data_IF_982490049161
#
_entry.id   IF_982490049161
#
_cell.length_a   1.000
_cell.length_b   1.000
_cell.length_c   1.000
_cell.angle_alpha   90.00
_cell.angle_beta   90.00
_cell.angle_gamma   90.00
#
_symmetry.space_group_name_H-M   'P 1'
#
loop_
_entity.id
_entity.type
_entity.pdbx_description
1 polymer ?
#
# COMPACT_ATOMS: atom_id res chain seq x y z
N UNK A 1 -5.78 -3.57 -11.46
CA UNK A 1 -4.30 -3.04 -10.96
C UNK A 1 -3.74 -4.36 -10.66
N UNK A 2 -4.23 -4.99 -9.49
CA UNK A 2 -3.11 -6.54 -9.07
C UNK A 2 -3.56 -7.52 -9.89
N UNK A 3 -4.31 -7.63 -11.02
CA UNK A 3 -4.57 -8.32 -12.36
C UNK A 3 -3.20 -8.42 -12.86
N UNK A 4 -3.00 -6.84 -13.55
CA UNK A 4 -1.98 -6.64 -14.37
C UNK A 4 -0.43 -7.08 -13.90
N UNK A 5 -0.41 -6.79 -12.56
CA UNK A 5 0.99 -7.30 -11.98
C UNK A 5 1.20 -9.14 -11.79
N UNK A 6 -0.02 -9.25 -11.62
CA UNK A 6 0.01 -10.67 -12.10
C UNK A 6 0.17 -11.40 -13.04
N UNK A 7 0.11 -10.87 -14.16
CA UNK A 7 0.22 -10.93 -15.54
C UNK A 7 1.81 -10.57 -15.39
N UNK A 8 2.40 -9.69 -15.27
CA UNK A 8 3.65 -9.38 -15.63
C UNK A 8 4.84 -10.34 -14.58
N UNK A 9 4.37 -10.60 -13.65
CA UNK A 9 5.00 -11.64 -12.62
C UNK A 9 5.10 -13.16 -13.46
N UNK A 10 3.54 -13.60 -14.33
CA UNK A 10 3.79 -14.63 -15.03
C UNK A 10 4.59 -14.16 -16.18
N UNK A 11 4.58 -12.94 -17.21
CA UNK A 11 5.18 -13.05 -18.06
C UNK A 11 7.02 -13.19 -17.37
N UNK A 12 7.67 -12.51 -16.54
CA UNK A 12 8.56 -12.53 -16.24
C UNK A 12 9.18 -14.28 -15.57
N UNK A 13 8.49 -15.31 -15.40
CA UNK A 13 8.36 -16.78 -15.31
C UNK A 13 8.06 -17.18 -16.50
N UNK A 14 7.49 -16.98 -17.36
CA UNK A 14 7.32 -17.82 -18.75
C UNK A 14 8.01 -17.56 -19.73
N UNK A 15 7.67 -16.20 -20.11
CA UNK A 15 8.38 -15.45 -21.75
C UNK A 15 9.60 -14.91 -21.06
N UNK A 16 9.78 -14.10 -20.17
CA UNK A 16 11.07 -13.23 -20.14
C UNK A 16 12.42 -13.95 -20.46
N UNK A 17 13.07 -13.61 -21.64
CA UNK A 17 14.55 -14.49 -21.81
C UNK A 17 15.52 -13.36 -21.67
N UNK A 18 16.54 -13.56 -20.46
CA UNK A 18 17.51 -12.52 -20.22
C UNK A 18 18.79 -12.66 -21.36
N UNK A 19 19.02 -13.31 -22.42
CA UNK A 19 19.77 -13.32 -23.67
C UNK A 19 19.29 -11.98 -24.46
N UNK A 20 18.04 -12.19 -24.69
CA UNK A 20 17.27 -11.50 -25.92
C UNK A 20 17.11 -9.63 -24.93
N UNK A 21 17.10 -9.79 -23.71
CA UNK A 21 16.96 -8.83 -23.32
C UNK A 21 18.18 -7.57 -22.70
N UNK A 22 19.39 -8.21 -22.87
CA UNK A 22 20.63 -8.03 -22.20
C UNK A 22 20.56 -6.52 -22.46
N UNK A 23 21.08 -5.68 -21.74
CA UNK A 23 21.62 -4.43 -21.64
C UNK A 23 20.80 -3.05 -22.01
N UNK A 24 18.93 -3.92 -22.08
CA UNK A 24 17.87 -3.27 -22.07
C UNK A 24 17.11 -2.53 -20.61
N UNK A 25 16.66 -1.60 -20.98
CA UNK A 25 16.08 -0.97 -19.28
C UNK A 25 15.29 -2.08 -18.33
N UNK A 26 14.96 -3.45 -18.78
CA UNK A 26 13.98 -4.03 -18.48
C UNK A 26 14.86 -5.43 -17.69
N UNK A 27 16.01 -5.14 -18.01
CA UNK A 27 17.55 -5.99 -17.87
C UNK A 27 18.20 -5.03 -16.31
N UNK A 28 18.08 -3.83 -16.67
CA UNK A 28 18.79 -2.90 -16.12
C UNK A 28 17.98 -2.73 -14.14
N UNK A 29 16.40 -2.94 -14.53
CA UNK A 29 15.73 -3.07 -13.33
C UNK A 29 15.55 -4.11 -12.35
N UNK A 30 15.86 -5.09 -13.67
CA UNK A 30 16.47 -6.19 -12.88
C UNK A 30 17.79 -6.70 -11.22
N UNK A 31 18.93 -5.24 -12.48
CA UNK A 31 19.95 -5.43 -11.61
C UNK A 31 19.62 -4.90 -9.95
N UNK A 32 18.76 -3.98 -10.07
CA UNK A 32 18.69 -2.84 -9.00
C UNK A 32 17.93 -3.32 -8.52
N UNK A 33 16.74 -4.56 -8.62
CA UNK A 33 15.18 -4.91 -7.67
C UNK A 33 15.12 -4.42 -6.15
N UNK A 34 16.58 -4.71 -5.24
CA UNK A 34 16.62 -4.54 -4.15
C UNK A 34 16.47 -3.14 -3.80
N UNK A 35 17.23 -2.31 -4.91
CA UNK A 35 16.79 -0.88 -4.15
C UNK A 35 15.22 -0.81 -4.33
N UNK A 36 15.02 -0.81 -5.76
CA UNK A 36 13.19 -0.20 -6.33
C UNK A 36 12.46 -1.07 -4.62
N UNK A 37 12.99 -2.21 -4.44
CA UNK A 37 11.96 -2.96 -3.08
C UNK A 37 11.97 -2.09 -1.96
N UNK A 38 13.66 -2.03 -1.64
CA UNK A 38 13.85 -1.38 0.43
C UNK A 38 13.50 0.28 -0.38
N UNK A 39 13.16 1.02 -1.06
CA UNK A 39 12.99 2.34 -0.98
C UNK A 39 11.18 2.64 -0.82
N UNK A 40 10.15 1.27 -1.66
CA UNK A 40 8.97 1.13 -1.60
C UNK A 40 8.23 0.60 0.20
N UNK A 41 9.42 -0.03 0.71
CA UNK A 41 9.24 -0.80 1.82
C UNK A 41 9.89 0.25 2.90
N UNK A 42 10.38 1.19 2.39
CA UNK A 42 10.87 2.67 3.53
C UNK A 42 9.60 3.94 3.49
N UNK A 43 9.21 3.85 1.80
CA UNK A 43 7.81 4.81 2.17
C UNK A 43 6.82 4.36 2.86
N UNK A 44 6.46 2.76 2.61
CA UNK A 44 5.18 2.26 2.97
C UNK A 44 5.27 2.02 5.05
N UNK A 45 7.04 2.35 5.83
CA UNK A 45 6.97 1.92 6.78
C UNK A 45 6.75 3.61 7.22
N UNK A 46 6.95 4.72 6.32
CA UNK A 46 7.42 6.21 6.85
C UNK A 46 5.70 6.35 6.80
N UNK A 47 4.85 6.27 5.91
CA UNK A 47 3.31 6.32 5.58
C UNK A 47 3.01 5.96 6.44
N UNK A 48 2.78 4.46 7.74
CA UNK A 48 2.42 4.04 8.10
C UNK A 48 2.61 4.87 9.84
N UNK A 49 4.00 4.35 10.06
CA UNK A 49 4.30 4.80 11.29
C UNK A 49 3.63 6.46 11.63
N UNK A 50 3.33 7.26 10.40
CA UNK A 50 3.13 8.19 10.56
C UNK A 50 1.91 8.19 10.52
N UNK A 51 0.90 8.09 9.67
CA UNK A 51 -0.76 8.28 9.69
C UNK A 51 -1.42 7.46 11.07
N UNK A 52 -1.02 6.78 10.96
CA UNK A 52 -1.61 5.47 12.15
C UNK A 52 -1.27 6.44 13.52
N UNK A 53 0.17 6.86 13.84
CA UNK A 53 0.58 7.49 14.60
C UNK A 53 -0.26 8.91 15.23
N UNK A 54 -0.54 9.89 13.92
CA UNK A 54 -1.21 11.25 14.11
C UNK A 54 -2.88 10.41 14.05
N UNK A 55 -3.39 9.44 14.32
CA UNK A 55 -4.77 9.09 14.36
C UNK A 55 -4.90 8.52 15.43
N UNK A 56 -3.87 7.67 16.43
CA UNK A 56 -3.94 6.97 17.35
C UNK A 56 -3.79 8.42 18.64
N UNK A 57 -2.80 9.42 17.85
CA UNK A 57 -2.17 10.87 18.88
C UNK A 57 -3.83 11.04 19.33
N UNK A 58 -4.51 11.60 18.22
CA UNK A 58 -5.84 12.59 17.91
C UNK A 58 -6.82 11.73 18.59
N UNK A 59 -7.19 10.32 18.58
CA UNK A 59 -8.11 9.62 19.78
C UNK A 59 -7.66 10.08 20.89
N UNK A 60 -6.24 9.41 21.43
CA UNK A 60 -5.44 9.83 22.98
C UNK A 60 -6.39 11.10 23.26
N UNK A 61 -5.90 12.25 22.51
CA UNK A 61 -6.22 13.96 22.79
C UNK A 61 -8.12 14.49 23.23
N UNK A 62 -8.78 13.30 22.13
CA UNK A 62 -10.31 13.49 22.07
C UNK A 62 -10.34 12.57 23.69
N UNK A 63 -9.94 11.35 23.76
CA UNK A 63 -10.66 10.39 25.01
C UNK A 63 -9.89 10.95 26.12
N UNK A 64 -9.00 12.14 26.29
CA UNK A 64 -9.16 12.76 27.53
C UNK A 64 -9.27 14.31 27.54
N UNK A 65 -10.34 14.77 26.75
CA UNK A 65 -11.55 15.70 26.88
C UNK A 65 -9.90 16.79 26.18
N UNK A 66 -9.27 17.00 25.69
CA UNK A 66 -8.62 17.67 25.13
C UNK A 66 -8.33 17.72 24.02
N UNK A 67 -9.28 18.21 22.45
CA UNK A 67 -9.53 18.24 21.54
C UNK A 67 -8.70 19.22 20.82
N UNK A 68 -8.51 20.22 21.50
CA UNK A 68 -7.46 21.62 21.33
C UNK A 68 -6.14 21.44 20.98
N UNK A 69 -5.56 19.85 21.41
CA UNK A 69 -4.33 19.11 21.52
C UNK A 69 -4.23 18.26 20.40
N UNK A 70 -5.23 17.94 19.26
CA UNK A 70 -5.05 17.22 18.27
C UNK A 70 -3.78 17.72 17.65
N UNK A 71 -3.27 16.91 16.80
CA UNK A 71 -2.20 17.58 15.39
C UNK A 71 -2.87 17.53 14.36
N UNK A 72 -3.55 18.90 14.03
CA UNK A 72 -4.33 18.96 12.98
C UNK A 72 -3.56 19.48 11.66
N UNK A 73 -3.14 18.93 10.53
CA UNK A 73 -2.06 19.64 9.49
C UNK A 73 -3.30 19.63 8.12
N UNK A 74 -3.25 21.23 7.70
CA UNK A 74 -3.62 21.25 6.98
C UNK A 74 -3.21 20.93 4.94
N UNK A 75 -4.54 20.37 4.36
CA UNK A 75 -3.45 19.85 3.01
C UNK A 75 -2.89 20.89 2.46
N UNK A 76 -2.22 22.16 2.05
CA UNK A 76 -2.13 23.50 1.58
C UNK A 76 -2.11 23.45 0.17
N UNK A 77 -1.29 22.16 -0.40
CA UNK A 77 -1.08 21.44 -1.33
C UNK A 77 -2.80 21.23 -2.10
N UNK A 78 -3.08 20.47 -1.63
CA UNK A 78 -4.89 20.12 -2.26
C UNK A 78 -5.86 21.29 -2.05
N UNK A 79 -5.70 22.20 -1.25
CA UNK A 79 -6.05 23.62 -1.12
C UNK A 79 -6.20 24.58 -2.29
N UNK A 80 -4.34 25.07 -2.37
CA UNK A 80 -4.08 25.81 -3.99
C UNK A 80 -5.06 25.04 -4.92
N UNK A 81 -5.25 23.87 -4.96
CA UNK A 81 -6.09 23.36 -6.31
C UNK A 81 -7.60 23.48 -6.00
N UNK A 82 -8.02 23.41 -4.77
CA UNK A 82 -9.46 23.28 -4.66
C UNK A 82 -9.65 23.44 -3.18
N UNK A 83 -10.85 24.66 -2.88
CA UNK A 83 -10.31 25.11 -1.41
C UNK A 83 -10.97 24.43 -0.54
N UNK A 84 -11.33 23.01 -0.68
CA UNK A 84 -12.65 22.57 0.37
C UNK A 84 -12.02 21.33 0.61
N UNK A 85 -11.09 21.20 1.43
CA UNK A 85 -10.14 20.39 2.05
C UNK A 85 -9.45 20.60 3.13
N UNK A 86 -9.52 19.89 4.42
CA UNK A 86 -9.38 19.97 5.87
C UNK A 86 -8.31 19.01 6.21
N UNK A 87 -8.51 18.98 7.58
CA UNK A 87 -7.27 17.89 8.16
C UNK A 87 -7.94 16.63 8.11
N UNK A 88 -9.01 16.45 8.23
CA UNK A 88 -9.67 14.83 8.02
C UNK A 88 -8.86 14.43 6.68
N UNK A 89 -9.25 15.30 5.74
CA UNK A 89 -8.97 15.00 3.94
C UNK A 89 -7.50 14.76 4.10
N UNK A 90 -6.26 15.30 4.55
CA UNK A 90 -4.83 15.16 5.14
C UNK A 90 -4.78 13.62 4.71
N UNK A 91 -4.94 13.48 6.29
CA UNK A 91 -4.95 12.23 7.44
C UNK A 91 -5.40 11.14 6.41
N UNK A 92 -6.55 10.72 6.09
CA UNK A 92 -6.99 10.11 5.03
C UNK A 92 -6.56 9.32 3.56
N UNK A 93 -5.81 10.67 3.23
CA UNK A 93 -5.37 10.60 1.87
C UNK A 93 -3.91 10.04 2.40
N UNK A 94 -3.27 10.38 2.80
CA UNK A 94 -2.05 9.39 3.84
C UNK A 94 -2.62 8.18 4.19
N UNK A 95 -3.33 7.91 4.53
CA UNK A 95 -3.62 6.56 5.05
C UNK A 95 -3.77 5.82 3.13
N UNK A 96 -4.61 6.33 2.40
CA UNK A 96 -4.55 5.92 0.69
C UNK A 96 -3.66 5.76 0.16
N UNK A 97 -2.59 6.53 0.40
CA UNK A 97 -1.35 6.43 -0.07
C UNK A 97 -0.68 5.31 0.63
N UNK A 98 -0.75 5.15 1.61
CA UNK A 98 0.00 3.77 2.37
C UNK A 98 -0.65 2.97 1.99
N UNK A 99 -1.70 2.24 1.52
CA UNK A 99 -2.54 1.34 0.96
C UNK A 99 -2.08 1.02 -0.20
N UNK A 100 -1.66 2.19 -0.87
CA UNK A 100 -1.58 2.25 -2.76
C UNK A 100 -0.02 1.95 -2.56
N UNK A 101 1.24 2.39 -1.63
CA UNK A 101 2.24 2.09 -1.79
C UNK A 101 2.85 0.79 -1.21
N UNK A 102 1.83 0.23 -0.35
CA UNK A 102 1.72 -1.03 0.42
C UNK A 102 1.40 -2.52 -0.64
N UNK A 103 0.21 -1.80 -1.31
CA UNK A 103 -0.54 -2.83 -2.17
C UNK A 103 0.68 -3.07 -3.50
N UNK A 104 1.71 -1.75 -3.59
CA UNK A 104 2.41 -1.56 -4.98
C UNK A 104 4.10 -2.61 -4.88
N UNK A 105 4.04 -2.94 -3.43
CA UNK A 105 5.54 -3.42 -2.64
C UNK A 105 5.47 -4.79 -3.07
N UNK A 106 4.24 -5.21 -2.56
CA UNK A 106 3.93 -6.52 -2.20
C UNK A 106 3.94 -7.50 -3.86
N UNK A 107 3.09 -6.15 -4.75
CA UNK A 107 3.44 -6.89 -6.26
C UNK A 107 4.48 -6.84 -7.22
N UNK A 108 4.91 -5.48 -6.74
CA UNK A 108 6.50 -5.30 -7.16
C UNK A 108 7.47 -6.43 -6.71
N UNK A 109 7.40 -6.56 -5.13
CA UNK A 109 8.12 -7.44 -5.08
C UNK A 109 7.83 -8.77 -5.74
N UNK A 110 6.79 -9.47 -5.83
CA UNK A 110 6.27 -10.47 -6.28
C UNK A 110 6.82 -11.10 -7.48
N UNK A 111 6.74 -9.95 -7.96
CA UNK A 111 6.83 -9.83 -9.45
C UNK A 111 8.50 -10.01 -9.95
N UNK A 112 9.21 -9.40 -9.30
CA UNK A 112 11.00 -8.96 -9.50
C UNK A 112 11.80 -10.32 -8.69
N UNK A 113 10.99 -10.73 -7.74
CA UNK A 113 11.48 -12.55 -7.17
C UNK A 113 10.94 -13.25 -7.99
N UNK A 114 9.98 -13.19 -8.85
CA UNK A 114 9.60 -14.79 -9.70
C UNK A 114 9.93 -15.80 -10.08
N UNK A 115 11.62 -15.15 -10.59
CA UNK A 115 12.54 -16.09 -11.33
C UNK A 115 13.58 -16.71 -10.50
N UNK A 116 14.01 -15.72 -9.00
CA UNK A 116 14.77 -16.46 -8.13
C UNK A 116 14.43 -15.67 -7.20
N UNK A 117 15.01 -15.91 -6.07
CA UNK A 117 15.47 -15.23 -4.69
C UNK A 117 16.88 -15.85 -3.96
N UNK A 118 17.04 -14.90 -3.63
CA UNK A 118 18.33 -15.69 -2.00
C UNK A 118 18.24 -16.42 -1.51
N UNK A 119 17.02 -16.59 -1.10
CA UNK A 119 15.66 -17.98 -0.46
C UNK A 119 15.74 -19.38 -1.01
N UNK A 120 15.75 -18.84 -2.50
CA UNK A 120 14.36 -19.78 -3.40
C UNK A 120 15.60 -19.15 -4.88
N UNK A 121 16.35 -19.79 -5.24
CA UNK A 121 17.25 -18.94 -6.51
C UNK A 121 16.59 -19.24 -7.64
N UNK A 122 16.71 -20.71 -7.88
CA UNK A 122 15.42 -21.82 -8.73
C UNK A 122 14.17 -21.14 -9.11
N UNK A 123 13.41 -20.53 -8.27
CA UNK A 123 12.63 -20.47 -8.25
C UNK A 123 11.43 -20.72 -9.60
N UNK A 124 11.76 -19.84 -10.59
CA UNK A 124 11.28 -19.87 -12.13
C UNK A 124 11.46 -21.38 -12.07
N UNK A 125 11.64 -22.42 -12.22
CA UNK A 125 11.73 -23.86 -12.64
C UNK A 125 10.11 -24.38 -11.60
N UNK A 126 10.03 -23.70 -11.11
CA UNK A 126 8.14 -24.68 -10.40
C UNK A 126 6.68 -23.93 -10.79
N UNK A 127 7.33 -22.71 -11.72
CA UNK A 127 5.73 -21.94 -12.47
C UNK A 127 5.82 -20.96 -11.61
N UNK A 128 4.75 -20.28 -11.55
CA UNK A 128 3.66 -18.91 -11.04
C UNK A 128 3.30 -19.33 -9.38
N UNK A 129 2.89 -20.80 -9.36
CA UNK A 129 1.72 -20.42 -8.23
C UNK A 129 1.76 -22.30 -7.83
N UNK A 130 2.66 -22.57 -6.97
CA UNK A 130 3.43 -23.89 -6.49
C UNK A 130 3.10 -23.72 -4.43
N UNK A 131 3.10 -24.53 -3.53
CA UNK A 131 2.69 -24.47 -2.12
C UNK A 131 3.81 -23.59 -1.62
N UNK A 132 4.65 -24.34 -1.42
CA UNK A 132 6.30 -23.82 -1.28
C UNK A 132 7.46 -24.79 -1.60
N UNK A 133 8.59 -23.87 -1.04
CA UNK A 133 9.76 -25.30 -0.90
C UNK A 133 10.33 -25.93 -0.03
N UNK A 134 9.22 -26.73 1.00
CA UNK A 134 9.48 -27.19 2.25
C UNK A 134 9.90 -26.50 3.45
N UNK A 135 9.81 -27.17 4.84
CA UNK A 135 10.47 -26.52 5.90
C UNK A 135 11.38 -26.53 6.23
N UNK A 136 12.64 -26.38 4.91
CA UNK A 136 13.98 -26.29 5.04
C UNK A 136 14.62 -24.46 5.18
N UNK A 137 15.46 -24.24 5.30
CA UNK A 137 16.07 -23.13 5.32
C UNK A 137 14.99 -21.45 5.90
N UNK A 138 14.28 -22.72 7.29
CA UNK A 138 13.55 -21.72 8.18
C UNK A 138 12.39 -21.52 7.88
N UNK A 139 11.88 -22.41 6.66
CA UNK A 139 11.07 -22.84 5.88
C UNK A 139 10.32 -21.59 5.26
N UNK A 140 9.71 -21.94 3.64
CA UNK A 140 9.67 -21.42 2.54
C UNK A 140 8.32 -21.25 2.44
N UNK A 141 7.32 -20.92 3.60
CA UNK A 141 5.45 -20.71 3.56
C UNK A 141 5.48 -19.57 2.66
N UNK A 142 4.43 -19.22 1.44
CA UNK A 142 3.66 -18.51 1.18
C UNK A 142 5.26 -17.30 -0.15
N UNK A 143 5.81 -18.53 -0.61
CA UNK A 143 7.01 -17.83 -1.25
C UNK A 143 7.14 -17.59 -2.72
N UNK A 144 5.89 -18.03 -3.58
CA UNK A 144 5.54 -18.23 -4.99
C UNK A 144 5.21 -16.64 -5.40
N UNK A 145 5.28 -16.48 -6.64
CA UNK A 145 5.23 -15.16 -6.76
C UNK A 145 3.06 -15.08 -7.07
N UNK A 146 2.54 -16.17 -7.13
CA UNK A 146 1.06 -16.26 -7.00
C UNK A 146 0.86 -15.43 -5.64
N UNK A 147 1.60 -16.37 -4.08
CA UNK A 147 1.28 -16.49 -2.97
C UNK A 147 1.24 -14.26 -2.44
N UNK A 148 2.10 -13.94 -3.59
CA UNK A 148 2.61 -12.12 -3.30
C UNK A 148 1.10 -11.89 -4.01
N UNK A 149 0.52 -12.12 -5.03
CA UNK A 149 -0.85 -11.36 -5.78
C UNK A 149 -1.85 -12.39 -4.69
N UNK A 150 -2.13 -13.31 -4.05
CA UNK A 150 -3.07 -13.73 -3.07
C UNK A 150 -2.87 -12.62 -1.13
N UNK A 151 -1.68 -12.25 -1.14
CA UNK A 151 -1.18 -11.58 -0.25
C UNK A 151 -1.54 -9.68 -0.37
N UNK A 152 -1.44 -9.10 -2.01
CA UNK A 152 -1.65 -8.20 -2.73
C UNK A 152 -3.44 -7.91 -2.57
N UNK A 153 -4.04 -9.18 -2.70
CA UNK A 153 -5.91 -9.14 -2.84
C UNK A 153 -6.03 -8.59 -1.68
N UNK A 154 -5.75 -8.76 -0.34
CA UNK A 154 -6.11 -8.04 1.19
C UNK A 154 -5.83 -6.59 0.95
N UNK A 155 -4.53 -5.98 0.78
CA UNK A 155 -3.92 -4.92 0.81
C UNK A 155 -5.39 -3.89 -0.41
N UNK A 156 -5.25 -4.65 -1.49
CA UNK A 156 -5.95 -4.21 -2.48
C UNK A 156 -7.94 -3.60 -1.71
N UNK A 157 -7.92 -4.86 -1.42
CA UNK A 157 -9.59 -4.81 -0.61
C UNK A 157 -9.63 -3.68 -0.11
N UNK A 158 -8.51 -3.87 1.18
CA UNK A 158 -8.45 -3.01 2.53
C UNK A 158 -8.41 -1.03 1.96
N UNK A 159 -7.53 -0.76 1.12
CA UNK A 159 -7.07 0.37 0.53
C UNK A 159 -8.49 0.88 -0.23
N UNK A 160 -9.07 -0.47 -0.97
CA UNK A 160 -10.24 0.50 -1.90
C UNK A 160 -11.03 0.74 -0.50
N UNK A 161 -11.63 -0.28 0.51
CA UNK A 161 -12.81 0.09 1.31
C UNK A 161 -11.97 1.50 2.29
N UNK A 162 -10.76 2.13 2.20
CA UNK A 162 -10.42 3.25 2.95
C UNK A 162 -11.01 4.55 1.95
N UNK A 163 -10.84 4.30 0.21
CA UNK A 163 -11.05 4.91 0.05
C UNK A 163 -12.61 5.59 -0.27
N UNK A 164 -13.25 4.25 -0.13
CA UNK A 164 -14.89 4.11 -0.63
C UNK A 164 -15.35 4.54 0.75
N UNK A 165 -15.30 4.37 2.15
CA UNK A 165 -15.55 4.46 3.50
C UNK A 165 -15.34 6.29 3.22
N UNK A 166 -14.15 6.96 2.84
CA UNK A 166 -14.04 8.39 2.72
C UNK A 166 -14.99 8.95 2.21
N UNK A 167 -14.95 8.39 0.51
CA UNK A 167 -15.95 9.19 -0.27
C UNK A 167 -17.21 8.95 0.23
N UNK A 168 -18.10 8.09 1.16
CA UNK A 168 -19.02 7.69 0.83
C UNK A 168 -19.63 8.90 2.97
N UNK A 169 -18.67 8.88 3.26
CA UNK A 169 -19.11 9.46 4.54
C UNK A 169 -18.94 11.09 4.10
N UNK A 170 -17.77 11.72 3.30
CA UNK A 170 -17.92 12.95 2.99
C UNK A 170 -19.55 13.66 2.21
N UNK A 171 -19.91 12.39 1.66
CA UNK A 171 -20.69 12.90 0.36
C UNK A 171 -22.21 12.91 1.04
N UNK A 172 -22.48 11.97 2.24
CA UNK A 172 -23.33 11.85 3.55
C UNK A 172 -23.60 13.42 4.03
N UNK A 173 -22.37 13.47 4.47
CA UNK A 173 -22.27 15.05 5.51
C UNK A 173 -22.81 16.10 4.67
N UNK A 174 -21.98 16.42 3.74
CA UNK A 174 -22.24 17.20 2.51
C UNK A 174 -23.97 16.87 2.21
N UNK A 175 -24.92 15.84 1.59
CA UNK A 175 -26.19 15.72 1.10
C UNK A 175 -26.95 16.35 2.36
N UNK A 176 -26.39 16.29 3.62
CA UNK A 176 -27.07 16.29 5.09
C UNK A 176 -26.92 17.70 5.11
N UNK A 177 -25.66 18.75 4.91
CA UNK A 177 -26.01 20.00 4.87
C UNK A 177 -25.21 20.21 6.21
N UNK A 178 -24.55 19.10 6.61
CA UNK A 178 -23.71 19.13 7.94
C UNK A 178 -22.26 18.61 7.63
N UNK A 179 -21.72 19.20 7.45
CA UNK A 179 -20.06 19.02 6.77
C UNK A 179 -19.24 19.30 7.78
N UNK A 180 -19.29 20.31 8.80
CA UNK A 180 -18.77 20.57 10.22
C UNK A 180 -18.34 19.22 10.41
N UNK A 181 -19.65 18.08 10.70
CA UNK A 181 -19.42 16.22 10.88
C UNK A 181 -18.04 16.14 10.69
N UNK A 182 -17.98 16.01 9.71
CA UNK A 182 -17.23 15.50 8.82
C UNK A 182 -15.77 15.98 9.17
N UNK A 183 -15.43 17.24 9.33
CA UNK A 183 -14.66 17.78 9.10
C UNK A 183 -13.87 17.80 10.74
N UNK A 184 -14.79 17.88 11.50
CA UNK A 184 -14.69 17.67 13.26
C UNK A 184 -14.23 16.41 13.98
N UNK A 185 -14.96 15.15 13.13
CA UNK A 185 -14.57 13.72 13.52
C UNK A 185 -13.57 12.57 12.47
N UNK A 186 -13.56 13.34 11.41
CA UNK A 186 -12.41 12.35 10.46
C UNK A 186 -10.91 12.42 11.01
N UNK A 187 -10.69 13.17 11.64
CA UNK A 187 -9.34 13.44 12.30
C UNK A 187 -8.91 12.50 13.30
N UNK A 188 -10.01 11.42 13.98
CA UNK A 188 -9.55 10.36 14.47
C UNK A 188 -10.20 9.24 15.02
N UNK A 189 -9.91 8.02 14.74
CA UNK A 189 -10.30 6.51 14.38
C UNK A 189 -12.07 6.18 15.18
N UNK A 190 -12.14 6.88 16.10
CA UNK A 190 -13.49 7.12 17.04
C UNK A 190 -14.25 7.42 16.08
N UNK A 191 -13.77 8.41 15.36
CA UNK A 191 -15.12 9.36 14.70
C UNK A 191 -15.68 8.86 13.25
N UNK A 192 -14.73 7.75 12.76
CA UNK A 192 -15.01 6.71 11.55
C UNK A 192 -16.46 6.17 11.90
N UNK A 193 -16.40 5.46 12.96
CA UNK A 193 -18.09 4.64 13.16
C UNK A 193 -18.60 4.91 12.63
#
# INVERSE_FOLDING_TARGET
MTGAFAHGAIFFIRDYNPEQNEDNVLARMLDHKEAIISHLSWASLFLGFHTLGLYVHNDVMLAFGTPEKQILIEPIFAQWIQSAHGPGDFLVHHAIALGLHTTTLILVKGALDARGSKLMPDKKDFGYSFPCDGPGRGGTCDISAWDAFYLAVFWMLNTIGWVTFYWHWKHITLWQGNVSQFNESSTYLMGWN
#
